data_IF_972558928261
#
_entry.id   IF_972558928261
#
_cell.length_a   1.000
_cell.length_b   1.000
_cell.length_c   1.000
_cell.angle_alpha   90.00
_cell.angle_beta   90.00
_cell.angle_gamma   90.00
#
_symmetry.space_group_name_H-M   'P 1'
#
loop_
_entity.id
_entity.type
_entity.pdbx_description
1 polymer ?
#
# COMPACT_ATOMS: atom_id res chain seq x y z
N UNK A 1 -13.30 23.30 17.09
CA UNK A 1 -13.63 24.07 18.18
C UNK A 1 -12.08 23.86 19.30
N UNK A 2 -11.74 25.06 19.70
CA UNK A 2 -10.98 24.58 21.00
C UNK A 2 -11.55 24.51 21.98
N UNK A 3 -10.94 23.37 23.10
CA UNK A 3 -11.78 23.10 24.02
C UNK A 3 -10.60 23.95 25.25
N UNK A 4 -11.37 25.30 25.39
CA UNK A 4 -10.36 25.57 26.86
C UNK A 4 -10.63 25.15 28.12
N UNK A 5 -10.06 24.43 28.62
CA UNK A 5 -10.34 24.17 30.68
C UNK A 5 -10.86 25.11 31.10
N UNK A 6 -11.82 25.82 31.33
CA UNK A 6 -12.70 26.85 32.03
C UNK A 6 -12.41 26.77 33.26
N UNK A 7 -12.73 25.63 34.71
CA UNK A 7 -11.88 25.12 35.40
C UNK A 7 -11.59 23.70 35.75
N UNK A 8 -11.17 23.31 36.79
CA UNK A 8 -11.28 21.67 36.99
C UNK A 8 -12.58 20.99 36.81
N UNK A 9 -13.57 21.57 37.17
CA UNK A 9 -14.96 20.56 36.63
C UNK A 9 -15.19 20.34 35.03
N UNK A 10 -14.89 21.36 34.82
CA UNK A 10 -14.98 21.60 33.10
C UNK A 10 -13.87 20.10 32.78
N UNK A 11 -12.67 20.29 33.36
CA UNK A 11 -12.00 19.01 33.05
C UNK A 11 -12.28 17.58 33.41
N UNK A 12 -13.10 17.54 34.29
CA UNK A 12 -13.43 16.51 35.08
C UNK A 12 -14.45 15.77 34.30
N UNK A 13 -15.36 16.80 33.78
CA UNK A 13 -16.57 16.37 32.79
C UNK A 13 -16.21 15.85 31.68
N UNK A 14 -15.09 16.68 30.84
CA UNK A 14 -14.55 16.22 29.32
C UNK A 14 -13.92 15.33 29.45
N UNK A 15 -13.40 14.89 30.49
CA UNK A 15 -12.29 13.74 30.88
C UNK A 15 -13.53 12.53 31.03
N UNK A 16 -14.44 12.70 31.98
CA UNK A 16 -15.36 11.75 32.00
C UNK A 16 -16.28 11.52 30.45
N UNK A 17 -16.50 12.51 29.91
CA UNK A 17 -17.32 12.26 28.67
C UNK A 17 -16.83 12.28 27.44
N UNK A 18 -15.66 12.28 26.96
CA UNK A 18 -14.69 12.51 26.00
C UNK A 18 -13.36 11.96 25.96
N UNK A 19 -12.98 11.34 27.19
CA UNK A 19 -11.04 11.07 27.87
C UNK A 19 -10.05 11.65 27.31
N UNK A 20 -10.51 13.39 27.26
CA UNK A 20 -9.57 14.66 27.04
C UNK A 20 -9.05 14.79 28.55
N UNK A 21 -7.60 14.00 28.59
CA UNK A 21 -6.73 14.85 30.13
C UNK A 21 -6.07 15.66 30.03
N UNK A 22 -5.69 16.27 29.07
CA UNK A 22 -4.85 17.51 29.00
C UNK A 22 -4.93 18.08 27.47
N UNK A 23 -4.45 19.74 27.64
CA UNK A 23 -4.28 20.08 26.37
C UNK A 23 -3.29 19.89 25.59
N UNK A 24 -2.87 19.61 24.43
CA UNK A 24 -1.79 19.23 23.95
C UNK A 24 -0.90 19.88 23.98
N UNK A 25 0.32 19.89 24.78
CA UNK A 25 1.48 20.86 24.77
C UNK A 25 2.16 21.28 23.70
N UNK A 26 1.87 20.88 22.21
CA UNK A 26 1.88 21.79 21.26
C UNK A 26 1.17 23.48 20.80
N UNK A 27 0.43 23.34 21.61
CA UNK A 27 -0.80 24.44 21.66
C UNK A 27 0.72 25.50 22.26
N UNK A 28 1.16 25.02 23.04
CA UNK A 28 2.32 26.30 23.56
C UNK A 28 3.47 27.00 22.64
N UNK A 29 3.62 25.99 21.09
CA UNK A 29 4.03 26.63 20.47
C UNK A 29 3.71 27.82 19.67
N UNK A 30 4.37 29.07 19.91
CA UNK A 30 3.61 30.31 19.22
C UNK A 30 3.50 30.04 17.42
N UNK A 31 1.98 30.20 16.88
CA UNK A 31 2.15 30.31 15.36
C UNK A 31 2.19 28.53 14.95
N UNK A 32 1.94 27.57 16.19
CA UNK A 32 2.06 26.51 15.92
C UNK A 32 0.20 26.07 15.84
N UNK A 33 -0.44 25.92 14.92
CA UNK A 33 -1.91 25.04 14.75
C UNK A 33 -1.91 23.73 14.49
N UNK A 34 -2.02 23.12 15.13
CA UNK A 34 -2.16 21.44 15.42
C UNK A 34 -3.02 20.69 14.55
N UNK A 35 -4.48 21.60 13.93
CA UNK A 35 -5.09 21.08 12.94
C UNK A 35 -4.60 21.04 11.58
N UNK A 36 -3.58 22.36 11.30
CA UNK A 36 -3.36 22.53 9.88
C UNK A 36 -1.66 22.47 9.74
N UNK A 37 -1.29 22.13 10.74
CA UNK A 37 0.52 21.42 10.57
C UNK A 37 0.90 20.07 11.34
N UNK A 38 -0.18 19.53 11.54
CA UNK A 38 -0.23 17.69 11.97
C UNK A 38 -0.56 17.15 10.76
N UNK A 39 0.23 15.69 9.82
CA UNK A 39 -0.63 15.10 8.59
C UNK A 39 -1.44 14.02 9.07
N UNK A 40 -1.83 13.80 9.38
CA UNK A 40 -3.07 12.63 9.26
C UNK A 40 -2.68 11.02 9.02
N UNK A 41 -2.18 10.60 9.99
CA UNK A 41 -2.18 9.06 9.65
C UNK A 41 -2.86 8.35 9.29
N UNK A 42 -2.88 7.88 7.48
CA UNK A 42 -3.51 7.34 6.60
C UNK A 42 -3.78 5.66 7.06
N UNK A 43 -2.29 5.50 7.36
CA UNK A 43 -2.39 4.02 7.47
C UNK A 43 -3.50 3.58 8.54
N UNK A 44 -3.20 4.21 10.28
CA UNK A 44 -4.26 3.97 11.41
C UNK A 44 -5.63 4.37 10.82
N UNK A 45 -6.25 5.43 10.11
CA UNK A 45 -7.47 5.96 9.78
C UNK A 45 -7.64 4.89 8.79
N UNK A 46 -7.35 4.54 7.69
CA UNK A 46 -8.01 3.18 6.58
C UNK A 46 -7.75 2.29 7.09
N UNK A 47 -6.32 2.07 7.04
CA UNK A 47 -6.27 0.14 7.10
C UNK A 47 -6.29 -0.58 8.09
N UNK A 48 -6.11 0.43 9.67
CA UNK A 48 -6.26 -0.69 11.11
C UNK A 48 -7.48 0.28 11.44
N UNK A 49 -8.23 0.83 10.27
CA UNK A 49 -9.50 1.62 11.20
C UNK A 49 -10.69 1.34 10.22
N UNK A 50 -11.09 1.94 9.09
CA UNK A 50 -12.33 1.85 8.17
C UNK A 50 -12.42 0.71 7.83
N UNK A 51 -11.36 0.26 6.95
CA UNK A 51 -11.00 -0.90 6.49
C UNK A 51 -11.34 -2.56 7.11
N UNK A 52 -11.01 -2.38 8.34
CA UNK A 52 -11.35 -3.23 9.20
C UNK A 52 -12.95 -3.36 9.35
N UNK A 53 -13.69 -2.21 9.63
CA UNK A 53 -15.06 -1.91 9.83
C UNK A 53 -15.42 -2.58 8.45
N UNK A 54 -14.99 -1.75 7.61
CA UNK A 54 -15.88 -2.44 6.06
C UNK A 54 -16.02 -3.66 5.76
N UNK A 55 -14.88 -4.43 6.23
CA UNK A 55 -14.99 -5.71 5.69
C UNK A 55 -15.59 -6.81 6.36
N UNK A 56 -15.98 -6.26 7.99
CA UNK A 56 -16.42 -6.93 8.87
C UNK A 56 -17.67 -6.81 8.63
N UNK A 57 -18.24 -5.88 7.97
CA UNK A 57 -19.74 -5.61 8.06
C UNK A 57 -20.15 -6.00 6.76
N UNK A 58 -19.28 -5.81 5.49
CA UNK A 58 -19.57 -7.04 4.03
C UNK A 58 -19.51 -8.21 4.58
N UNK A 59 -18.36 -8.92 5.25
CA UNK A 59 -18.71 -10.06 5.06
C UNK A 59 -20.06 -10.62 6.58
N UNK A 60 -19.92 -9.85 7.22
CA UNK A 60 -21.50 -9.84 8.17
C UNK A 60 -22.26 -10.34 7.27
N UNK A 61 -22.89 -9.60 6.50
CA UNK A 61 -23.67 -9.08 5.50
C UNK A 61 -24.02 -10.39 4.59
N UNK A 62 -22.81 -10.73 3.74
CA UNK A 62 -22.46 -12.20 3.02
C UNK A 62 -22.86 -13.36 3.78
N UNK A 63 -22.60 -13.32 5.12
CA UNK A 63 -22.69 -14.46 5.81
C UNK A 63 -24.74 -14.62 6.01
N UNK A 64 -24.81 -13.15 6.53
CA UNK A 64 -26.26 -13.34 7.06
C UNK A 64 -27.14 -13.09 5.58
N UNK A 65 -27.08 -13.28 4.62
CA UNK A 65 -27.51 -13.66 3.09
C UNK A 65 -27.22 -15.35 3.08
N UNK A 66 -26.54 -15.97 3.35
CA UNK A 66 -25.85 -16.98 3.28
C UNK A 66 -25.39 -17.29 1.53
N UNK A 67 -25.03 -16.42 1.13
CA UNK A 67 -23.89 -16.44 0.05
C UNK A 67 -22.38 -17.00 0.28
N UNK A 68 -21.55 -16.87 0.94
CA UNK A 68 -20.79 -17.83 1.61
C UNK A 68 -20.63 -18.39 3.02
N UNK A 69 -19.98 -19.34 3.39
CA UNK A 69 -19.56 -19.58 4.91
C UNK A 69 -18.25 -19.27 4.82
N UNK A 70 -18.30 -18.62 5.66
CA UNK A 70 -16.85 -17.75 6.37
C UNK A 70 -15.26 -19.07 6.68
N UNK A 71 -15.84 -19.88 6.97
CA UNK A 71 -14.67 -21.31 6.92
C UNK A 71 -14.06 -21.57 5.30
N UNK A 72 -15.19 -21.57 4.27
CA UNK A 72 -14.97 -21.94 3.08
C UNK A 72 -14.50 -20.45 2.51
N UNK A 73 -14.91 -19.56 2.85
CA UNK A 73 -14.14 -17.97 2.06
C UNK A 73 -12.48 -17.89 2.88
N UNK A 74 -12.77 -18.01 4.58
CA UNK A 74 -11.09 -17.70 4.72
C UNK A 74 -9.93 -18.82 3.82
N UNK A 75 -10.79 -19.85 3.96
CA UNK A 75 -10.11 -20.68 2.96
C UNK A 75 -9.52 -20.76 1.23
N UNK A 76 -10.44 -19.87 0.69
CA UNK A 76 -10.11 -19.56 -0.72
C UNK A 76 -9.30 -18.00 -0.29
N UNK A 77 -9.67 -17.38 0.57
CA UNK A 77 -8.81 -16.03 0.74
C UNK A 77 -6.75 -16.40 0.81
N UNK A 78 -6.91 -17.70 2.02
CA UNK A 78 -5.78 -18.18 1.98
C UNK A 78 -4.94 -18.60 0.96
N UNK A 79 -5.65 -19.53 0.34
CA UNK A 79 -5.19 -20.13 -1.04
C UNK A 79 -5.13 -19.48 -2.13
N UNK A 80 -5.63 -18.18 -1.79
CA UNK A 80 -5.33 -17.12 -3.83
C UNK A 80 -4.16 -16.80 -3.66
N UNK A 81 -3.59 -16.72 -5.23
CA UNK A 81 -2.34 -16.63 -5.39
C UNK A 81 -2.07 -14.96 -5.41
N UNK A 82 -1.43 -14.16 -4.63
CA UNK A 82 -1.18 -12.88 -4.20
C UNK A 82 0.47 -12.22 -4.83
N UNK A 83 0.10 -11.82 -5.55
CA UNK A 83 1.90 -11.00 -6.31
C UNK A 83 3.01 -11.21 -5.40
N UNK A 84 4.38 -11.45 -5.98
CA UNK A 84 5.06 -11.78 -5.29
C UNK A 84 5.72 -10.90 -4.36
N UNK A 85 5.65 -9.24 -4.29
CA UNK A 85 5.58 -8.15 -3.44
C UNK A 85 4.65 -7.92 -2.62
N UNK A 86 3.65 -9.37 -2.54
CA UNK A 86 2.98 -8.87 -1.76
C UNK A 86 2.22 -9.34 -0.33
N UNK A 87 2.19 -8.87 0.90
CA UNK A 87 1.85 -10.08 2.14
C UNK A 87 0.54 -10.05 1.61
N UNK A 88 0.33 -11.69 1.72
CA UNK A 88 -0.93 -12.57 2.04
C UNK A 88 -1.09 -12.60 3.25
N UNK A 89 -2.34 -13.29 3.78
CA UNK A 89 -3.03 -13.14 4.39
C UNK A 89 -2.27 -13.92 5.33
N UNK A 90 -1.57 -14.35 7.21
CA UNK A 90 -1.16 -15.01 7.68
C UNK A 90 -1.98 -16.50 7.87
N UNK A 91 -1.13 -17.59 8.22
CA UNK A 91 -1.80 -18.50 9.30
C UNK A 91 -2.87 -18.31 10.22
N UNK A 92 -2.41 -16.87 10.89
CA UNK A 92 -3.54 -16.41 11.78
C UNK A 92 -5.08 -15.68 11.46
N UNK A 93 -4.63 -15.32 10.06
CA UNK A 93 -6.08 -14.39 9.21
C UNK A 93 -7.06 -15.82 9.51
N UNK A 94 -8.55 -15.84 10.40
CA UNK A 94 -9.11 -16.48 10.22
C UNK A 94 -10.25 -15.75 10.65
N UNK A 95 -11.03 -15.73 9.41
CA UNK A 95 -12.71 -15.39 9.92
C UNK A 95 -13.88 -16.31 10.66
N UNK A 96 -14.05 -15.72 12.16
CA UNK A 96 -14.84 -16.13 12.70
C UNK A 96 -16.51 -15.35 13.35
N UNK A 97 -17.28 -15.96 13.61
CA UNK A 97 -18.83 -15.56 13.74
C UNK A 97 -18.67 -15.08 15.21
N UNK A 98 -18.46 -14.48 16.10
CA UNK A 98 -18.98 -14.15 17.92
C UNK A 98 -19.74 -13.11 18.01
N UNK A 99 -21.14 -13.23 19.03
CA UNK A 99 -21.83 -12.78 19.08
C UNK A 99 -22.36 -11.87 18.08
N UNK A 100 -22.65 -12.69 16.94
CA UNK A 100 -23.57 -11.76 15.66
C UNK A 100 -22.40 -10.80 15.14
N UNK A 101 -20.91 -10.89 15.24
CA UNK A 101 -19.49 -10.02 14.87
C UNK A 101 -19.00 -10.94 13.96
N UNK A 102 -18.53 -10.68 12.81
CA UNK A 102 -17.67 -11.04 12.47
C UNK A 102 -16.07 -10.91 12.46
N UNK A 103 -15.60 -11.23 13.12
CA UNK A 103 -13.80 -11.18 13.68
C UNK A 103 -12.75 -11.89 12.71
N UNK A 104 -11.79 -11.42 12.89
CA UNK A 104 -10.17 -11.73 12.19
C UNK A 104 -9.84 -10.58 12.57
N UNK A 105 -8.36 -10.71 12.49
CA UNK A 105 -6.92 -10.07 12.38
C UNK A 105 -6.50 -10.39 11.31
N UNK A 106 -5.48 -8.88 10.59
CA UNK A 106 -5.29 -8.52 9.78
C UNK A 106 -4.06 -7.45 10.29
N UNK A 107 -2.94 -7.46 9.97
CA UNK A 107 -2.10 -6.15 9.84
C UNK A 107 -2.68 -5.05 8.97
N UNK A 108 -1.91 -3.52 9.16
CA UNK A 108 -1.98 -2.97 7.87
C UNK A 108 -1.91 -2.94 6.50
N UNK A 109 -0.41 -4.11 6.55
CA UNK A 109 0.02 -4.47 5.08
C UNK A 109 -0.89 -5.80 4.47
N UNK A 110 -1.17 -6.52 5.45
CA UNK A 110 -2.65 -7.56 4.83
C UNK A 110 -3.54 -6.67 4.55
N UNK A 111 -4.26 -5.81 5.21
CA UNK A 111 -5.46 -5.35 4.69
C UNK A 111 -5.30 -4.85 3.57
N UNK A 112 -4.45 -4.04 3.23
CA UNK A 112 -4.01 -3.19 2.04
C UNK A 112 -4.40 -4.39 0.73
N UNK A 113 -3.69 -5.43 1.25
CA UNK A 113 -3.68 -6.91 -0.01
C UNK A 113 -4.95 -6.96 -0.16
N UNK A 114 -6.04 -7.49 1.41
CA UNK A 114 -6.66 -7.93 1.15
C UNK A 114 -8.32 -6.98 0.37
N UNK A 115 -7.59 -5.60 0.17
CA UNK A 115 -8.75 -4.61 -0.78
C UNK A 115 -7.70 -4.78 -1.64
N UNK A 116 -6.80 -5.07 -1.96
CA UNK A 116 -6.48 -4.65 -3.84
C UNK A 116 -7.26 -6.65 -4.47
N UNK A 117 -7.25 -7.85 -3.84
CA UNK A 117 -7.69 -8.78 -4.05
C UNK A 117 -8.90 -9.53 -3.94
N UNK A 118 -10.06 -8.49 -2.97
CA UNK A 118 -10.90 -9.44 -2.30
C UNK A 118 -11.90 -9.36 -3.85
N UNK A 119 -12.02 -8.30 -4.80
CA UNK A 119 -12.75 -8.42 -5.78
C UNK A 119 -12.52 -9.23 -6.59
N UNK A 120 -11.04 -9.96 -6.86
CA UNK A 120 -11.02 -11.05 -7.91
C UNK A 120 -11.04 -12.73 -6.78
N UNK A 121 -10.75 -12.54 -5.94
CA UNK A 121 -11.22 -13.68 -4.50
C UNK A 121 -12.69 -14.16 -4.75
N UNK A 122 -13.74 -12.65 -4.74
CA UNK A 122 -15.16 -12.92 -4.97
C UNK A 122 -15.25 -13.38 -6.26
N UNK A 123 -14.73 -12.86 -7.00
CA UNK A 123 -15.20 -13.09 -8.47
C UNK A 123 -14.88 -14.37 -8.63
N UNK A 124 -13.49 -15.22 -8.75
CA UNK A 124 -13.47 -16.41 -8.70
C UNK A 124 -13.97 -17.04 -7.73
N UNK A 125 -14.64 -17.22 -6.35
CA UNK A 125 -15.57 -17.58 -6.00
C UNK A 125 -17.00 -17.60 -6.43
N UNK A 126 -17.31 -17.05 -7.51
CA UNK A 126 -18.61 -16.90 -8.06
C UNK A 126 -19.33 -15.69 -7.21
N UNK A 127 -18.23 -15.02 -6.33
CA UNK A 127 -19.67 -14.59 -4.99
C UNK A 127 -19.65 -13.41 -5.78
N UNK A 128 -19.13 -12.53 -7.41
CA UNK A 128 -19.44 -11.11 -7.57
C UNK A 128 -21.26 -10.75 -7.83
N UNK A 129 -21.18 -12.41 -8.64
CA UNK A 129 -22.73 -11.77 -9.18
C UNK A 129 -23.88 -11.55 -8.29
N UNK A 130 -23.60 -12.54 -7.21
CA UNK A 130 -24.82 -12.16 -5.88
C UNK A 130 -24.74 -11.11 -5.19
N UNK A 131 -23.64 -10.30 -5.38
CA UNK A 131 -23.35 -9.06 -4.31
C UNK A 131 -23.22 -7.95 -4.93
N UNK A 132 -23.50 -7.97 -6.56
CA UNK A 132 -23.15 -6.61 -7.02
C UNK A 132 -23.95 -5.91 -7.11
N UNK A 133 -25.69 -6.16 -7.16
CA UNK A 133 -26.45 -4.90 -6.72
C UNK A 133 -26.10 -4.64 -5.36
N UNK A 134 -25.87 -5.24 -4.49
CA UNK A 134 -25.51 -5.18 -2.99
C UNK A 134 -24.90 -3.35 -2.76
N UNK A 135 -25.76 -2.26 -1.80
CA UNK A 135 -24.81 -1.42 -1.86
C UNK A 135 -23.64 -1.62 -0.89
N UNK A 136 -23.57 -2.28 -0.05
CA UNK A 136 -22.80 -2.87 1.10
C UNK A 136 -21.44 -2.85 -0.18
N UNK A 137 -21.69 -3.66 -1.49
CA UNK A 137 -20.57 -3.99 -2.32
C UNK A 137 -19.96 -2.61 -3.15
N UNK A 138 -21.16 -1.54 -3.39
CA UNK A 138 -20.40 -0.58 -3.75
C UNK A 138 -19.69 0.45 -2.65
N UNK A 139 -19.91 0.39 -1.39
CA UNK A 139 -19.58 0.84 -0.25
C UNK A 139 -17.95 0.43 -0.60
N UNK A 140 -17.81 -0.82 -0.36
CA UNK A 140 -16.52 -1.09 -0.25
C UNK A 140 -15.65 -1.00 -1.24
N UNK A 141 -16.31 -0.75 -3.24
CA UNK A 141 -15.60 -0.48 -4.13
C UNK A 141 -15.02 0.82 -4.03
N UNK A 142 -15.91 2.22 -3.57
CA UNK A 142 -15.63 3.19 -2.92
C UNK A 142 -14.45 3.65 -1.96
N UNK A 143 -14.84 2.63 -1.42
CA UNK A 143 -13.68 2.71 0.01
C UNK A 143 -12.26 2.05 -0.67
N UNK A 144 -12.26 1.55 -1.42
CA UNK A 144 -10.74 0.83 -1.95
C UNK A 144 -10.42 2.03 -3.15
N UNK A 145 -11.20 2.71 -4.01
CA UNK A 145 -10.60 4.05 -5.00
C UNK A 145 -10.10 4.89 -4.06
N UNK A 146 -10.65 5.42 -2.36
CA UNK A 146 -10.00 6.21 -1.52
C UNK A 146 -8.70 5.73 -1.54
N UNK A 147 -8.66 4.46 -0.98
CA UNK A 147 -7.13 3.92 -0.61
C UNK A 147 -6.11 4.01 -1.80
N UNK A 148 -6.74 3.33 -3.09
CA UNK A 148 -5.62 3.87 -3.94
C UNK A 148 -5.32 5.25 -4.46
N UNK A 149 -6.02 6.40 -4.50
CA UNK A 149 -5.48 7.63 -4.58
C UNK A 149 -4.95 8.18 -2.83
N UNK A 150 -5.03 8.00 -1.99
CA UNK A 150 -4.51 7.90 -0.77
C UNK A 150 -3.52 7.51 -1.22
N UNK A 151 -2.72 6.19 -1.57
CA UNK A 151 -1.61 6.13 -1.80
C UNK A 151 -0.60 6.53 -3.17
N UNK A 152 -1.36 7.32 -3.87
CA UNK A 152 -0.56 7.52 -4.75
C UNK A 152 0.83 8.25 -4.50
N UNK A 153 1.56 8.06 -5.43
CA UNK A 153 2.99 8.75 -5.03
C UNK A 153 3.06 10.53 -5.53
N UNK A 154 1.76 10.52 -6.51
CA UNK A 154 2.45 11.73 -7.11
C UNK A 154 0.61 12.34 -7.30
N UNK A 155 0.17 13.85 -7.55
CA UNK A 155 -1.41 13.93 -6.66
C UNK A 155 -1.35 15.39 -8.19
N UNK A 156 -2.22 15.76 -8.59
CA UNK A 156 -2.38 17.09 -8.63
C UNK A 156 -3.93 17.19 -8.59
N UNK A 157 -4.24 19.14 -8.99
CA UNK A 157 -5.65 19.26 -7.88
C UNK A 157 -6.95 18.63 -8.37
N UNK A 158 -6.73 17.75 -9.81
CA UNK A 158 -7.80 16.70 -9.92
C UNK A 158 -8.59 15.59 -9.44
N UNK A 159 -6.83 15.47 -8.66
CA UNK A 159 -7.02 13.74 -7.89
C UNK A 159 -7.62 14.31 -6.62
N UNK A 160 -7.51 15.64 -6.02
CA UNK A 160 -7.33 16.29 -4.57
C UNK A 160 -9.34 16.62 -5.17
N UNK A 161 -9.70 17.22 -5.79
CA UNK A 161 -11.05 17.11 -5.95
C UNK A 161 -11.87 15.56 -5.81
N UNK A 162 -11.60 14.69 -6.99
CA UNK A 162 -11.62 13.54 -7.18
C UNK A 162 -11.95 12.77 -5.90
N UNK A 163 -10.89 13.23 -4.98
CA UNK A 163 -10.88 11.93 -3.28
C UNK A 163 -11.73 12.98 -2.74
N UNK A 164 -12.15 14.20 -2.88
CA UNK A 164 -13.25 15.29 -1.84
C UNK A 164 -14.54 14.50 -2.59
N UNK A 165 -14.88 13.81 -3.74
CA UNK A 165 -15.95 13.89 -4.49
C UNK A 165 -16.26 12.26 -3.79
N UNK A 166 -15.26 11.56 -3.73
CA UNK A 166 -15.43 9.95 -3.93
C UNK A 166 -15.34 9.68 -2.01
N UNK A 167 -14.81 10.65 -0.73
CA UNK A 167 -15.08 10.67 0.12
C UNK A 167 -16.57 10.90 0.66
N UNK A 168 -16.90 11.71 -0.09
CA UNK A 168 -18.85 12.24 -0.12
C UNK A 168 -19.22 11.09 -0.17
N UNK A 169 -19.25 10.47 -1.41
CA UNK A 169 -20.09 9.22 -2.08
C UNK A 169 -20.09 8.02 -0.95
N UNK A 170 -18.53 8.05 -0.74
CA UNK A 170 -18.30 6.93 0.02
C UNK A 170 -18.94 7.09 1.48
N UNK A 171 -19.17 7.75 2.17
CA UNK A 171 -19.82 8.29 3.44
C UNK A 171 -21.32 8.25 3.08
N UNK A 172 -21.95 8.76 2.21
CA UNK A 172 -23.29 8.73 2.41
C UNK A 172 -23.43 6.74 1.91
N UNK A 173 -23.10 6.07 0.93
CA UNK A 173 -23.49 5.00 0.48
C UNK A 173 -23.23 4.12 1.52
N UNK A 174 -22.11 4.35 2.49
CA UNK A 174 -21.71 3.54 4.10
C UNK A 174 -22.86 3.56 4.93
N UNK A 175 -23.83 5.03 4.84
CA UNK A 175 -24.50 5.16 5.97
C UNK A 175 -25.55 3.89 5.09
N UNK A 176 -25.95 4.10 4.17
CA UNK A 176 -27.23 2.98 2.96
C UNK A 176 -26.97 2.07 3.46
N UNK A 177 -25.68 1.68 3.46
CA UNK A 177 -25.56 0.01 3.45
C UNK A 177 -25.62 -0.30 5.26
N UNK A 178 -25.40 0.18 6.31
CA UNK A 178 -24.57 -0.34 7.06
C UNK A 178 -25.19 0.53 8.36
N UNK A 179 -25.96 1.94 7.95
CA UNK A 179 -26.55 2.82 8.82
C UNK A 179 -25.64 3.77 9.59
N UNK A 180 -26.03 4.95 9.91
CA UNK A 180 -25.20 5.76 10.65
C UNK A 180 -24.20 5.47 11.91
N UNK A 181 -24.76 4.45 12.83
CA UNK A 181 -24.45 4.35 14.06
C UNK A 181 -23.11 3.32 13.76
N UNK A 182 -23.13 2.79 12.22
CA UNK A 182 -22.10 2.02 12.41
C UNK A 182 -20.43 2.44 12.42
N UNK A 183 -20.58 4.26 11.94
CA UNK A 183 -19.69 4.77 12.14
C UNK A 183 -18.75 4.86 12.56
N UNK A 184 -17.33 5.02 12.67
CA UNK A 184 -16.47 5.08 13.63
C UNK A 184 -15.45 6.58 13.96
N UNK A 185 -15.20 6.84 14.72
CA UNK A 185 -14.87 8.85 14.79
C UNK A 185 -13.57 8.59 13.49
N UNK A 186 -12.91 7.59 13.48
CA UNK A 186 -12.04 7.48 11.93
C UNK A 186 -12.48 8.22 10.41
N UNK A 187 -14.20 7.61 10.05
CA UNK A 187 -14.77 8.09 9.13
C UNK A 187 -14.91 9.37 8.57
N UNK A 188 -15.20 10.41 10.11
CA UNK A 188 -14.86 11.93 10.14
C UNK A 188 -13.76 12.25 9.55
N UNK A 189 -12.49 11.45 9.96
CA UNK A 189 -10.95 12.12 9.42
C UNK A 189 -10.92 11.84 8.01
N UNK A 190 -11.56 11.36 7.22
CA UNK A 190 -11.87 11.03 5.56
C UNK A 190 -12.20 12.64 5.29
N UNK A 191 -13.24 13.10 5.61
CA UNK A 191 -13.43 14.34 4.93
C UNK A 191 -12.20 16.09 5.24
N UNK A 192 -11.16 15.20 6.19
CA UNK A 192 -10.13 15.92 6.02
C UNK A 192 -9.01 15.60 5.15
N UNK A 193 -9.16 14.73 4.24
CA UNK A 193 -7.85 14.14 3.31
C UNK A 193 -8.04 14.83 2.33
N UNK A 194 -8.81 15.40 1.68
CA UNK A 194 -8.69 16.47 0.29
C UNK A 194 -7.71 17.91 1.41
N UNK A 195 -8.28 18.56 1.73
CA UNK A 195 -7.53 19.79 2.73
C UNK A 195 -5.99 19.00 3.10
N UNK A 196 -6.06 18.12 4.01
CA UNK A 196 -4.28 17.26 3.84
C UNK A 196 -3.46 17.18 2.41
N UNK A 197 -4.09 16.47 1.95
CA UNK A 197 -3.54 16.20 0.35
C UNK A 197 -3.01 17.75 -0.43
N UNK A 198 -4.19 18.85 -0.03
CA UNK A 198 -3.60 19.60 -0.60
C UNK A 198 -2.34 20.30 0.07
N UNK A 199 -2.69 20.05 1.29
CA UNK A 199 -1.07 21.16 2.30
C UNK A 199 -0.11 20.25 2.13
N UNK A 200 -0.32 19.20 2.09
CA UNK A 200 1.10 18.11 2.98
C UNK A 200 1.86 17.26 1.60
N UNK A 201 0.73 17.56 0.52
CA UNK A 201 0.86 16.76 -0.58
C UNK A 201 0.34 15.16 -0.83
N UNK A 202 1.12 14.28 -1.60
CA UNK A 202 0.26 12.88 -1.50
C UNK A 202 0.77 12.34 -0.17
N UNK A 203 -0.65 11.83 0.29
CA UNK A 203 -1.42 11.26 1.66
C UNK A 203 -0.43 10.24 1.85
N UNK A 204 0.06 9.15 1.44
CA UNK A 204 1.40 8.34 1.22
C UNK A 204 1.95 8.45 2.30
N UNK A 205 3.03 9.79 2.41
CA UNK A 205 3.71 10.15 3.39
C UNK A 205 3.58 10.26 4.01
N UNK A 206 1.89 10.17 4.85
CA UNK A 206 1.96 10.87 5.87
C UNK A 206 1.81 9.64 6.60
N UNK A 207 1.32 8.11 5.98
CA UNK A 207 1.37 7.13 6.53
C UNK A 207 2.52 6.26 7.31
N UNK A 208 2.27 6.02 8.79
CA UNK A 208 3.19 5.62 10.04
C UNK A 208 3.84 3.72 9.75
N UNK A 209 3.47 2.96 8.16
CA UNK A 209 3.43 1.90 7.97
C UNK A 209 5.07 1.51 7.98
N UNK A 210 6.11 2.74 7.58
CA UNK A 210 7.42 2.49 7.47
C UNK A 210 8.01 2.77 9.27
N UNK A 211 7.34 3.67 9.86
CA UNK A 211 7.81 3.38 11.04
C UNK A 211 7.55 2.59 11.92
N UNK A 212 6.53 1.67 11.91
CA UNK A 212 5.87 0.16 12.37
C UNK A 212 7.09 -0.77 11.62
N UNK A 213 7.38 -0.77 10.59
CA UNK A 213 8.29 -1.94 10.01
C UNK A 213 9.87 -1.15 10.32
N UNK A 214 9.75 -0.25 10.59
CA UNK A 214 11.36 -0.14 11.50
C UNK A 214 11.27 -0.38 12.86
N UNK A 215 9.80 -0.86 13.80
CA UNK A 215 10.14 -1.03 15.19
C UNK A 215 9.83 -2.94 15.21
N UNK A 216 9.44 -3.62 14.20
CA UNK A 216 9.59 -4.76 14.11
C UNK A 216 11.66 -5.10 14.14
N UNK A 217 12.00 -4.55 13.86
CA UNK A 217 13.51 -4.63 14.03
C UNK A 217 13.24 -4.71 15.67
N UNK A 218 13.61 -4.09 16.15
CA UNK A 218 13.09 -3.95 17.85
C UNK A 218 12.70 -4.99 18.35
N UNK A 219 11.45 -5.24 18.03
CA UNK A 219 10.55 -6.51 18.25
C UNK A 219 10.85 -7.78 18.65
N UNK A 220 11.81 -7.99 17.58
CA UNK A 220 12.06 -9.31 17.08
C UNK A 220 12.93 -10.14 17.89
N UNK A 221 14.04 -9.15 18.30
CA UNK A 221 14.90 -9.42 19.43
C UNK A 221 14.42 -9.94 20.44
N UNK A 222 14.79 -10.92 20.89
CA UNK A 222 14.45 -11.85 21.90
C UNK A 222 15.69 -11.48 23.53
N UNK A 223 15.47 -11.14 24.38
CA UNK A 223 16.67 -10.30 25.43
C UNK A 223 16.18 -11.35 26.52
N UNK A 224 17.53 -12.10 27.04
CA UNK A 224 17.82 -12.65 28.26
C UNK A 224 18.42 -11.65 29.44
N UNK A 225 19.02 -10.16 29.33
CA UNK A 225 19.26 -9.74 29.97
C UNK A 225 18.98 -8.36 29.94
N UNK A 226 18.28 -7.62 30.82
CA UNK A 226 17.23 -6.60 31.18
C UNK A 226 18.18 -5.39 31.73
N UNK A 227 18.98 -5.31 31.74
CA UNK A 227 19.88 -3.74 32.13
C UNK A 227 20.35 -3.72 30.97
N UNK A 228 19.77 -2.13 30.95
CA UNK A 228 19.87 -1.49 30.04
C UNK A 228 19.45 -1.94 28.61
N UNK A 229 18.13 -1.99 28.43
CA UNK A 229 17.76 -2.51 27.27
C UNK A 229 17.87 -1.31 25.95
N UNK A 230 17.63 -0.16 26.37
CA UNK A 230 17.87 0.67 25.67
C UNK A 230 19.21 1.01 24.99
N UNK A 231 20.05 0.74 25.34
CA UNK A 231 21.73 0.82 25.20
C UNK A 231 21.87 -0.24 24.14
N UNK A 232 21.35 -1.72 24.81
CA UNK A 232 21.54 -2.92 23.93
C UNK A 232 20.78 -2.75 22.81
N UNK A 233 19.96 -2.13 22.10
CA UNK A 233 18.67 -1.75 21.39
C UNK A 233 19.57 -0.66 20.55
N UNK A 234 20.35 0.15 20.94
CA UNK A 234 21.07 1.34 19.84
C UNK A 234 21.83 0.73 19.12
N UNK A 235 22.92 0.04 20.34
CA UNK A 235 24.28 -0.53 19.74
C UNK A 235 24.15 -2.06 18.96
N UNK A 236 23.04 -2.82 19.06
CA UNK A 236 22.93 -3.72 17.94
C UNK A 236 22.05 -3.01 16.43
N UNK A 237 21.67 -1.80 17.24
CA UNK A 237 20.82 -1.26 15.49
C UNK A 237 22.27 -0.60 14.63
N UNK A 238 23.09 0.05 16.07
CA UNK A 238 24.33 0.50 15.04
C UNK A 238 25.01 -0.12 14.77
N UNK A 239 25.06 -1.52 14.90
CA UNK A 239 25.70 -2.64 13.96
C UNK A 239 24.86 -3.27 12.79
N UNK A 240 23.91 -3.12 12.88
CA UNK A 240 23.34 -3.81 12.01
C UNK A 240 23.20 -2.64 10.63
N UNK A 241 23.34 -1.23 11.06
CA UNK A 241 23.33 -0.24 9.48
C UNK A 241 24.95 -0.22 9.61
N UNK A 242 25.67 -0.41 10.10
CA UNK A 242 26.77 -0.56 9.51
C UNK A 242 27.31 -2.02 8.28
N UNK A 243 26.59 -2.82 9.09
CA UNK A 243 26.38 -4.14 8.21
C UNK A 243 25.23 -3.71 6.80
N UNK A 244 25.27 -3.03 6.61
CA UNK A 244 23.89 -2.51 5.40
C UNK A 244 25.16 -1.12 4.65
N UNK A 245 25.87 -0.98 5.18
CA UNK A 245 26.42 0.29 4.78
C UNK A 245 28.41 -0.41 4.51
N UNK A 246 28.63 -1.73 4.29
CA UNK A 246 29.33 -2.48 3.56
C UNK A 246 28.96 -2.36 2.31
N UNK A 247 30.04 -2.11 1.40
CA UNK A 247 30.05 -3.25 0.02
C UNK A 247 30.43 -4.32 0.04
N UNK A 248 30.28 -5.27 -1.34
CA UNK A 248 30.96 -6.58 -1.25
C UNK A 248 32.25 -6.59 -1.51
N UNK A 249 32.79 -5.52 -1.12
CA UNK A 249 34.83 -5.37 -0.98
C UNK A 249 35.25 -4.97 0.63
N UNK A 250 33.77 -4.83 1.76
CA UNK A 250 33.75 -4.45 2.56
C UNK A 250 34.50 -2.61 3.01
N UNK A 251 34.24 -1.96 1.76
CA UNK A 251 34.42 -0.54 2.02
C UNK A 251 32.83 -0.04 2.15
N UNK A 252 33.03 1.05 2.37
CA UNK A 252 31.91 2.02 2.56
C UNK A 252 31.31 2.53 1.94
N UNK A 253 29.64 2.05 1.82
CA UNK A 253 29.07 2.49 0.54
C UNK A 253 29.09 4.68 0.68
N UNK A 254 28.82 5.25 -0.39
CA UNK A 254 29.12 6.53 -0.49
C UNK A 254 28.05 7.23 -0.04
N UNK A 255 26.81 6.41 0.36
CA UNK A 255 25.76 6.77 0.53
C UNK A 255 24.68 6.21 1.71
N UNK A 256 24.36 6.92 2.42
CA UNK A 256 23.62 6.73 3.62
C UNK A 256 22.12 5.85 3.39
N UNK A 257 21.76 6.34 2.41
CA UNK A 257 20.03 6.11 2.25
C UNK A 257 20.36 5.15 1.00
N UNK A 258 20.86 4.89 0.34
CA UNK A 258 21.25 3.43 -0.17
C UNK A 258 22.25 2.61 -1.03
N UNK A 259 22.08 1.28 -0.22
CA UNK A 259 22.99 0.15 -0.60
C UNK A 259 24.03 -0.11 -2.07
N UNK A 260 23.09 0.59 -2.58
CA UNK A 260 22.98 -0.04 -4.44
C UNK A 260 21.86 -0.75 -5.03
N UNK A 261 22.46 -1.33 -5.89
CA UNK A 261 21.25 -2.44 -6.68
C UNK A 261 21.46 -3.38 -6.03
N UNK A 262 20.57 -4.73 -5.87
CA UNK A 262 20.39 -5.93 -5.39
C UNK A 262 19.90 -6.85 -7.07
N UNK A 263 20.83 -7.57 -7.50
CA UNK A 263 20.85 -7.98 -8.52
C UNK A 263 21.11 -9.94 -7.73
N UNK A 264 19.87 -10.76 -8.17
CA UNK A 264 19.72 -12.11 -7.84
C UNK A 264 20.00 -12.94 -9.10
N UNK A 265 20.78 -14.02 -9.17
CA UNK A 265 20.49 -14.93 -10.53
C UNK A 265 20.93 -14.50 -11.57
N UNK A 266 22.27 -14.16 -11.47
CA UNK A 266 22.96 -13.45 -12.87
C UNK A 266 23.55 -14.64 -14.07
N UNK A 267 23.20 -14.06 -15.32
CA UNK A 267 24.09 -14.78 -15.97
C UNK A 267 24.56 -13.87 -16.95
N UNK A 268 25.78 -14.28 -17.36
CA UNK A 268 26.47 -13.32 -17.77
C UNK A 268 26.11 -13.58 -19.33
N UNK A 269 25.90 -12.46 -20.16
CA UNK A 269 25.65 -12.30 -21.54
C UNK A 269 27.08 -12.16 -22.22
N UNK A 270 27.36 -13.06 -22.77
CA UNK A 270 28.34 -12.28 -24.36
C UNK A 270 27.75 -12.26 -25.68
N UNK A 271 27.29 -11.61 -25.76
CA UNK A 271 26.52 -10.91 -27.05
C UNK A 271 26.96 -10.02 -27.45
N UNK A 272 27.89 -9.22 -28.46
CA UNK A 272 28.09 -7.94 -29.44
C UNK A 272 27.03 -8.26 -29.68
N UNK A 273 26.11 -8.47 -30.62
CA UNK A 273 24.52 -7.82 -31.02
C UNK A 273 24.28 -7.36 -30.07
N UNK A 274 23.65 -8.40 -28.68
CA UNK A 274 22.79 -7.13 -28.04
C UNK A 274 23.50 -6.31 -26.98
N UNK A 275 24.86 -5.79 -27.36
CA UNK A 275 25.43 -4.53 -26.88
C UNK A 275 25.44 -3.37 -28.05
N UNK A 276 25.66 -3.97 -29.16
CA UNK A 276 25.12 -3.24 -30.05
C UNK A 276 23.86 -2.32 -30.09
N UNK A 277 22.86 -3.41 -30.04
CA UNK A 277 21.61 -3.48 -30.56
C UNK A 277 20.95 -2.29 -29.30
N UNK A 278 21.20 -2.00 -28.24
CA UNK A 278 21.30 -1.45 -26.89
C UNK A 278 21.79 -0.65 -26.76
N UNK A 279 22.96 0.20 -28.14
CA UNK A 279 24.26 0.97 -27.04
C UNK A 279 24.40 1.04 -26.08
N UNK A 280 25.18 -0.09 -25.85
CA UNK A 280 25.80 -0.18 -24.58
C UNK A 280 27.26 -0.61 -24.31
N UNK A 281 28.22 -0.67 -23.54
CA UNK A 281 29.53 -0.69 -23.92
C UNK A 281 29.92 -1.54 -24.13
N UNK A 282 30.83 -2.14 -25.28
CA UNK A 282 31.57 -3.26 -25.58
C UNK A 282 32.85 -3.90 -24.86
N UNK A 283 33.02 -3.06 -23.98
CA UNK A 283 34.63 -3.61 -23.25
C UNK A 283 33.73 -3.98 -22.02
N UNK A 284 32.69 -3.46 -21.69
CA UNK A 284 32.21 -4.29 -20.28
C UNK A 284 31.16 -5.83 -20.19
N UNK A 285 30.96 -6.11 -19.19
CA UNK A 285 30.19 -7.42 -18.94
C UNK A 285 28.65 -6.91 -19.00
N UNK A 286 27.69 -8.10 -19.67
CA UNK A 286 26.47 -7.77 -19.74
C UNK A 286 25.89 -9.05 -19.08
N UNK A 287 24.87 -8.78 -18.01
CA UNK A 287 24.95 -9.12 -17.38
C UNK A 287 22.85 -9.82 -17.30
N UNK A 288 22.39 -10.87 -17.60
CA UNK A 288 20.65 -10.92 -17.59
C UNK A 288 20.68 -11.46 -15.91
N UNK A 289 19.37 -11.19 -16.06
CA UNK A 289 18.61 -11.70 -14.63
C UNK A 289 16.97 -11.44 -14.62
N UNK A 290 16.56 -12.50 -13.60
CA UNK A 290 15.19 -12.43 -13.86
C UNK A 290 14.88 -11.79 -12.36
N UNK A 291 15.67 -11.20 -11.83
CA UNK A 291 15.29 -10.00 -10.50
C UNK A 291 16.43 -9.36 -10.56
N UNK A 292 15.57 -7.88 -10.71
CA UNK A 292 16.60 -6.84 -9.73
C UNK A 292 15.95 -5.59 -8.85
N UNK A 293 16.31 -5.22 -7.92
CA UNK A 293 15.84 -4.30 -6.69
C UNK A 293 16.82 -3.09 -7.13
N UNK A 294 15.82 -1.95 -7.07
CA UNK A 294 15.74 -0.35 -7.42
C UNK A 294 15.18 0.25 -6.22
N UNK A 295 15.85 0.93 -5.86
CA UNK A 295 15.84 2.05 -4.58
C UNK A 295 14.37 0.81 -3.39
N UNK A 296 14.70 0.44 -3.23
CA UNK A 296 13.92 -1.03 -2.59
C UNK A 296 12.40 -1.78 -3.41
N UNK A 297 12.34 -0.89 -4.46
CA UNK A 297 11.17 -1.43 -5.67
C UNK A 297 11.96 -2.61 -6.28
N UNK A 298 11.12 -4.06 -6.41
CA UNK A 298 11.87 -5.42 -6.75
C UNK A 298 10.77 -5.88 -8.05
N UNK A 299 11.60 -5.53 -9.36
CA UNK A 299 11.48 -6.23 -10.16
C UNK A 299 11.43 -7.48 -10.86
N UNK A 300 10.36 -7.96 -10.89
CA UNK A 300 10.70 -9.96 -11.28
C UNK A 300 9.90 -9.94 -13.05
N UNK A 301 10.65 -11.30 -13.57
CA UNK A 301 10.09 -11.77 -14.41
C UNK A 301 8.48 -11.89 -14.49
N UNK A 302 7.65 -11.70 -15.25
CA UNK A 302 6.43 -12.20 -15.17
C UNK A 302 5.72 -10.83 -14.98
N UNK A 303 6.14 -10.25 -13.68
CA UNK A 303 5.37 -8.99 -13.60
C UNK A 303 4.92 -7.90 -14.64
N UNK A 304 3.76 -6.43 -14.69
CA UNK A 304 3.55 -6.04 -15.24
C UNK A 304 4.05 -4.30 -14.93
N UNK A 305 4.35 -3.77 -15.46
CA UNK A 305 4.98 -2.47 -15.60
C UNK A 305 3.93 -1.21 -16.41
N UNK A 306 3.64 -0.42 -16.16
CA UNK A 306 3.22 0.83 -16.70
C UNK A 306 4.33 1.43 -17.64
N UNK A 307 4.17 1.44 -19.13
CA UNK A 307 5.28 1.76 -19.75
C UNK A 307 4.81 3.68 -19.87
N UNK A 308 4.04 3.68 -20.29
CA UNK A 308 3.56 5.26 -20.31
C UNK A 308 1.87 5.53 -20.16
N UNK A 309 1.72 6.17 -19.27
CA UNK A 309 0.21 6.67 -19.44
C UNK A 309 0.01 8.07 -20.17
N UNK A 310 -0.54 7.85 -21.22
CA UNK A 310 -0.09 8.25 -22.59
C UNK A 310 -2.08 9.41 -22.17
N UNK A 311 -2.01 10.57 -21.51
CA UNK A 311 -2.67 11.72 -21.63
C UNK A 311 -4.38 11.22 -22.43
N UNK A 312 -5.19 10.85 -21.72
CA UNK A 312 -6.48 10.77 -22.54
C UNK A 312 -6.64 11.72 -23.34
N UNK A 313 -7.23 11.38 -24.47
CA UNK A 313 -7.95 10.00 -24.85
C UNK A 313 -7.11 8.36 -25.28
N UNK A 314 -5.98 8.56 -25.18
CA UNK A 314 -5.06 7.04 -25.19
C UNK A 314 -5.33 6.23 -24.02
N UNK A 315 -5.55 5.44 -24.27
CA UNK A 315 -5.41 3.97 -23.20
C UNK A 315 -3.58 3.80 -22.42
N UNK A 316 -3.91 3.59 -21.27
CA UNK A 316 -2.38 3.58 -20.78
C UNK A 316 -1.56 2.17 -21.18
N UNK A 317 -0.65 2.06 -21.87
CA UNK A 317 0.12 0.99 -22.17
C UNK A 317 1.17 0.27 -21.05
N UNK A 318 0.85 -1.16 -21.03
CA UNK A 318 1.56 -1.84 -20.33
C UNK A 318 2.71 -2.44 -20.84
N UNK A 319 3.36 -2.88 -20.04
CA UNK A 319 4.19 -4.13 -21.09
C UNK A 319 4.48 -5.45 -19.29
N UNK A 320 4.61 -6.57 -20.32
CA UNK A 320 5.60 -7.74 -19.28
C UNK A 320 6.77 -7.91 -19.20
N UNK A 321 7.24 -7.85 -17.86
CA UNK A 321 8.55 -8.03 -17.83
C UNK A 321 9.06 -9.43 -18.31
N UNK A 322 9.64 -9.74 -19.40
CA UNK A 322 10.45 -10.99 -20.07
C UNK A 322 11.71 -10.96 -19.37
N UNK A 323 12.86 -10.29 -19.44
CA UNK A 323 14.02 -10.51 -18.77
C UNK A 323 14.96 -8.96 -18.52
N UNK A 324 15.38 -8.86 -17.86
CA UNK A 324 16.42 -8.01 -17.22
C UNK A 324 17.43 -8.12 -17.61
N UNK A 325 18.17 -7.26 -18.22
CA UNK A 325 19.63 -7.03 -18.70
C UNK A 325 20.49 -5.60 -17.90
N UNK A 326 21.54 -6.15 -17.50
CA UNK A 326 22.16 -5.71 -16.61
C UNK A 326 23.38 -5.01 -16.83
N UNK A 327 24.16 -3.71 -17.17
CA UNK A 327 25.60 -3.22 -17.08
C UNK A 327 25.54 -2.00 -16.55
N UNK A 328 26.38 -2.35 -15.59
CA UNK A 328 26.47 -1.37 -14.62
C UNK A 328 25.65 -0.48 -13.41
N UNK A 329 25.27 0.57 -14.28
CA UNK A 329 24.29 1.42 -13.37
C UNK A 329 22.95 1.49 -14.59
N UNK A 330 23.26 0.41 -15.44
CA UNK A 330 21.75 0.69 -16.97
C UNK A 330 21.40 -0.64 -16.91
N UNK A 331 19.80 -0.43 -16.50
CA UNK A 331 19.18 -1.55 -16.14
C UNK A 331 18.16 -1.24 -17.33
N UNK A 332 17.91 -2.27 -18.41
CA UNK A 332 17.05 -2.34 -19.17
C UNK A 332 16.01 -3.83 -18.99
N UNK A 333 14.74 -3.21 -19.20
CA UNK A 333 13.94 -4.12 -19.17
C UNK A 333 13.43 -4.57 -20.73
N UNK A 334 13.29 -5.16 -21.05
CA UNK A 334 12.56 -6.55 -22.14
C UNK A 334 11.21 -6.16 -21.72
N UNK A 335 10.28 -6.06 -22.53
CA UNK A 335 8.83 -5.68 -22.28
C UNK A 335 8.22 -6.67 -23.30
N UNK A 336 7.34 -7.69 -23.16
CA UNK A 336 6.49 -7.60 -24.31
C UNK A 336 4.83 -6.22 -23.70
N UNK A 337 4.53 -6.02 -25.05
CA UNK A 337 3.66 -5.17 -24.82
C UNK A 337 2.45 -5.87 -24.82
N UNK A 338 1.81 -4.84 -24.33
CA UNK A 338 -0.16 -5.46 -23.69
C UNK A 338 -0.86 -4.48 -24.30
N UNK A 339 -2.04 -5.00 -25.05
CA UNK A 339 -3.02 -4.34 -25.15
C UNK A 339 -4.13 -3.77 -24.43
N UNK A 340 -4.71 -2.89 -23.57
CA UNK A 340 -5.79 -2.76 -22.94
C UNK A 340 -6.94 -2.92 -23.88
N UNK A 341 -7.79 -3.85 -23.53
CA UNK A 341 -8.70 -4.04 -24.37
C UNK A 341 -10.09 -3.42 -23.68
N UNK A 342 -10.36 -3.41 -22.17
CA UNK A 342 -11.61 -2.74 -21.80
C UNK A 342 -11.20 -2.75 -20.26
N UNK A 343 -11.62 -1.70 -19.29
CA UNK A 343 -11.80 -1.35 -18.04
C UNK A 343 -12.94 -2.05 -17.73
N UNK A 344 -12.51 -3.06 -16.94
CA UNK A 344 -13.71 -3.36 -15.93
C UNK A 344 -14.18 -2.76 -14.32
N UNK A 345 -15.11 -1.99 -14.48
CA UNK A 345 -15.42 -1.99 -13.12
C UNK A 345 -15.61 -2.17 -11.82
N UNK A 346 -16.23 -3.52 -12.46
CA UNK A 346 -16.48 -4.31 -11.05
C UNK A 346 -15.09 -4.78 -10.13
N UNK A 347 -14.17 -5.12 -10.83
CA UNK A 347 -12.72 -5.75 -10.71
C UNK A 347 -11.98 -4.54 -10.47
N UNK A 348 -12.55 -2.77 -11.20
CA UNK A 348 -11.87 -2.17 -10.95
C UNK A 348 -10.41 -2.35 -11.64
N UNK A 349 -10.05 -2.90 -13.07
CA UNK A 349 -8.93 -3.30 -13.91
C UNK A 349 -8.84 -3.45 -15.11
N UNK A 350 -7.52 -3.24 -15.62
CA UNK A 350 -8.02 -3.42 -17.15
C UNK A 350 -7.67 -4.91 -17.24
N UNK A 351 -8.37 -5.20 -18.19
CA UNK A 351 -8.60 -6.74 -18.94
C UNK A 351 -7.51 -6.01 -20.40
N UNK A 352 -6.53 -6.86 -20.62
CA UNK A 352 -5.25 -6.44 -21.64
C UNK A 352 -4.94 -7.70 -22.34
N UNK A 353 -4.73 -7.84 -23.37
CA UNK A 353 -3.80 -8.87 -24.60
C UNK A 353 -3.01 -8.53 -24.83
N UNK A 354 -1.73 -9.65 -24.59
CA UNK A 354 -0.49 -10.01 -24.90
C UNK A 354 -0.18 -9.94 -25.98
N UNK A 355 0.63 -9.01 -26.89
CA UNK A 355 1.11 -8.52 -27.81
C UNK A 355 2.31 -9.72 -28.23
N UNK A 356 2.31 -9.97 -29.76
CA UNK A 356 3.98 -10.50 -30.05
C UNK A 356 5.21 -9.72 -30.18
N UNK A 357 5.08 -8.35 -30.30
CA UNK A 357 5.90 -7.42 -30.52
C UNK A 357 6.55 -7.14 -28.99
N UNK A 358 7.42 -6.78 -28.61
CA UNK A 358 8.68 -6.46 -27.46
C UNK A 358 9.04 -5.09 -27.73
N UNK A 359 9.80 -4.43 -26.41
CA UNK A 359 10.20 -3.30 -26.64
C UNK A 359 11.13 -3.13 -25.09
N UNK A 360 12.18 -2.73 -25.43
CA UNK A 360 13.68 -2.67 -24.33
C UNK A 360 13.33 -1.30 -23.58
N UNK A 361 13.12 -0.92 -22.34
CA UNK A 361 13.00 -0.12 -21.72
C UNK A 361 14.15 0.34 -21.10
N UNK A 362 14.67 1.53 -20.52
CA UNK A 362 15.14 1.86 -19.53
C UNK A 362 14.22 1.78 -18.03
N UNK A 363 14.75 1.59 -16.93
CA UNK A 363 13.85 1.31 -15.97
C UNK A 363 13.77 2.73 -15.41
N UNK A 364 14.47 4.01 -15.67
CA UNK A 364 14.47 5.63 -15.58
C UNK A 364 13.70 5.55 -16.24
N UNK A 365 12.98 5.21 -17.68
CA UNK A 365 12.08 6.14 -18.23
C UNK A 365 10.93 5.60 -17.95
N UNK A 366 10.68 4.54 -17.27
CA UNK A 366 9.10 3.80 -16.94
C UNK A 366 8.36 4.99 -16.14
N UNK A 367 7.06 5.67 -16.61
CA UNK A 367 6.40 6.56 -15.54
C UNK A 367 5.84 5.59 -14.37
N UNK A 368 6.35 6.44 -12.93
CA UNK A 368 5.32 6.04 -11.66
C UNK A 368 6.21 4.65 -11.59
N UNK A 369 7.72 4.51 -11.54
CA UNK A 369 8.10 3.62 -10.79
C UNK A 369 8.15 2.95 -9.50
N UNK A 370 7.02 2.93 -9.21
CA UNK A 370 6.80 2.35 -7.38
C UNK A 370 5.56 1.64 -7.86
N UNK A 371 5.42 0.60 -6.87
CA UNK A 371 4.52 -0.43 -6.72
C UNK A 371 3.43 0.17 -6.32
#
# INVERSE_FOLDING_TARGET
MAIDFANEREKARLQKKYGIISLSPLRKINNFDIFHQTGIDIMHVLLEGICQRELKLLLKHIQQQKFANLSSLTAVIRNFQYGFNEPSPSDKFNLSSEDNEVKFRASASEMLSLFKYIPFIFHQSHLTELISALVDWHSFLLLREIISISLASEIDITTIEKLEELVTRYLITFDNAYGYVQRIPKHHLLVHFGEQMHRFGPLRFTSCMIFEKKHSFFKRIKYRNFRNIAFTLADRHQHYIASLMCTCSNAATSSFLYSGHQIKKVKELDSSAAKQHYLLDMEKNLYETNQVTLFGITYVVGDAVLINDSVFPSDPVFGKILTTIVQDKIILLRLQLMQVIVFNQKLCVYEVRLLDSSVTKNVYELKHVWP
#
